data_IF_887628475968
#
_entry.id   IF_887628475968
#
_cell.length_a   1.000
_cell.length_b   1.000
_cell.length_c   1.000
_cell.angle_alpha   90.00
_cell.angle_beta   90.00
_cell.angle_gamma   90.00
#
_symmetry.space_group_name_H-M   'P 1'
#
loop_
_entity.id
_entity.type
_entity.pdbx_description
1 polymer ?
#
# COMPACT_ATOMS: atom_id res chain seq x y z
N UNK A 1 -4.01 -1.22 -7.27
CA UNK A 1 -3.84 -2.11 -5.80
C UNK A 1 -4.52 -3.48 -6.06
N UNK A 2 -4.47 -3.80 -4.87
CA UNK A 2 -4.63 -5.17 -4.57
C UNK A 2 -5.89 -5.33 -3.48
N UNK A 3 -7.18 -6.24 -3.48
CA UNK A 3 -7.84 -6.29 -2.68
C UNK A 3 -8.42 -7.86 -2.80
N UNK A 4 -8.17 -8.74 -1.85
CA UNK A 4 -8.72 -10.02 -1.61
C UNK A 4 -9.88 -10.64 -0.76
N UNK A 5 -10.37 -9.19 -0.29
CA UNK A 5 -10.97 -9.64 1.19
C UNK A 5 -12.44 -9.47 0.30
N UNK A 6 -13.49 -9.98 0.74
CA UNK A 6 -14.69 -9.61 0.62
C UNK A 6 -14.90 -8.12 0.08
N UNK A 7 -15.80 -7.86 -1.14
CA UNK A 7 -16.23 -6.58 -1.48
C UNK A 7 -17.43 -6.16 -0.98
N UNK A 8 -17.77 -6.61 0.25
CA UNK A 8 -18.71 -5.72 1.56
C UNK A 8 -17.50 -4.91 2.63
N UNK A 9 -16.52 -5.78 2.48
CA UNK A 9 -15.61 -4.99 3.05
C UNK A 9 -14.78 -3.89 2.72
N UNK A 10 -15.06 -4.04 1.42
CA UNK A 10 -13.97 -2.69 0.97
C UNK A 10 -15.11 -1.27 1.19
N UNK A 11 -14.51 -0.68 2.37
CA UNK A 11 -15.56 0.58 2.89
C UNK A 11 -15.12 1.99 2.68
N UNK A 12 -15.21 2.79 3.36
CA UNK A 12 -15.21 4.18 3.04
C UNK A 12 -13.56 4.56 3.07
N UNK A 13 -12.59 3.96 3.82
CA UNK A 13 -11.49 4.02 4.24
C UNK A 13 -10.52 3.49 3.17
N UNK A 14 -10.95 2.09 1.99
CA UNK A 14 -10.73 1.86 0.93
C UNK A 14 -11.33 3.20 -0.13
N UNK A 15 -12.56 3.35 -0.35
CA UNK A 15 -13.10 4.39 -1.17
C UNK A 15 -12.08 5.89 -0.82
N UNK A 16 -11.54 6.38 -0.05
CA UNK A 16 -10.79 7.39 0.52
C UNK A 16 -9.59 7.26 -0.49
N UNK A 17 -8.97 5.98 -0.16
CA UNK A 17 -8.07 5.93 -0.63
C UNK A 17 -7.90 6.15 -2.15
N UNK A 18 -8.61 5.62 -2.71
CA UNK A 18 -8.67 5.52 -4.36
C UNK A 18 -9.50 7.21 -4.56
N UNK A 19 -10.50 7.46 -3.97
CA UNK A 19 -10.65 9.02 -4.21
C UNK A 19 -9.37 10.07 -4.24
N UNK A 20 -8.19 9.70 -2.98
CA UNK A 20 -6.97 10.24 -3.18
C UNK A 20 -6.44 10.20 -4.17
N UNK A 21 -6.30 9.07 -4.77
CA UNK A 21 -5.62 9.06 -6.05
C UNK A 21 -6.59 9.64 -7.41
N UNK A 22 -7.53 9.27 -7.88
CA UNK A 22 -8.27 10.60 -8.01
C UNK A 22 -7.41 12.18 -9.07
N UNK A 23 -8.06 12.47 -6.84
CA UNK A 23 -7.84 13.71 -6.56
C UNK A 23 -6.41 14.47 -6.79
N UNK A 24 -5.79 13.59 -6.71
CA UNK A 24 -3.83 13.86 -7.32
C UNK A 24 -3.89 13.42 -8.57
N UNK A 25 -4.24 12.31 -9.27
CA UNK A 25 -3.89 12.19 -10.80
C UNK A 25 -5.56 11.89 -11.31
N UNK A 26 -6.21 12.68 -11.95
CA UNK A 26 -7.52 12.71 -12.29
C UNK A 26 -7.46 12.31 -13.78
N UNK A 27 -6.11 11.88 -14.54
CA UNK A 27 -6.25 10.87 -15.70
C UNK A 27 -5.57 10.16 -15.66
N UNK A 28 -5.63 9.44 -14.60
CA UNK A 28 -4.94 7.64 -14.50
C UNK A 28 -6.10 6.60 -14.89
N UNK A 29 -5.07 5.63 -14.60
CA UNK A 29 -6.22 4.58 -14.47
C UNK A 29 -5.44 3.91 -13.39
N UNK A 30 -6.84 3.40 -12.91
CA UNK A 30 -6.78 2.50 -11.51
C UNK A 30 -6.93 1.16 -11.36
N UNK A 31 -6.26 0.41 -11.80
CA UNK A 31 -6.30 -1.26 -11.84
C UNK A 31 -6.32 -1.74 -9.97
N UNK A 32 -7.78 -2.19 -9.93
CA UNK A 32 -7.51 -3.32 -8.40
C UNK A 32 -7.86 -4.63 -8.99
N UNK A 33 -6.77 -5.63 -8.24
CA UNK A 33 -6.41 -6.60 -8.33
C UNK A 33 -7.26 -7.48 -7.56
N UNK A 34 -8.77 -8.20 -8.12
CA UNK A 34 -9.38 -8.16 -7.40
C UNK A 34 -10.68 -9.20 -7.83
N UNK A 35 -10.65 -10.62 -7.30
CA UNK A 35 -12.14 -11.61 -7.46
C UNK A 35 -13.35 -10.93 -7.38
N UNK A 36 -13.31 -10.31 -5.86
CA UNK A 36 -14.44 -10.43 -5.17
C UNK A 36 -14.99 -9.11 -5.55
N UNK A 37 -14.44 -7.76 -6.44
CA UNK A 37 -14.96 -6.67 -6.76
C UNK A 37 -15.61 -7.03 -7.87
N UNK A 38 -14.92 -8.15 -8.43
CA UNK A 38 -15.41 -8.22 -10.15
C UNK A 38 -16.26 -9.39 -10.22
N UNK A 39 -17.73 -8.38 -9.45
CA UNK A 39 -19.00 -9.32 -8.73
C UNK A 39 -20.07 -7.83 -8.84
N UNK A 40 -21.28 -8.06 -9.27
CA UNK A 40 -21.88 -7.42 -9.13
C UNK A 40 -22.30 -6.48 -7.99
N UNK A 41 -21.90 -7.39 -6.69
CA UNK A 41 -21.48 -6.52 -5.52
C UNK A 41 -20.30 -5.40 -5.11
N UNK A 42 -19.22 -5.80 -6.06
CA UNK A 42 -18.22 -5.21 -5.71
C UNK A 42 -18.36 -3.71 -7.16
N UNK A 43 -19.33 -4.03 -8.19
CA UNK A 43 -19.42 -2.80 -8.91
C UNK A 43 -20.50 -2.16 -8.12
N UNK A 44 -21.60 -2.24 -7.45
CA UNK A 44 -22.09 -1.51 -6.53
C UNK A 44 -21.54 -0.44 -5.83
N UNK A 45 -20.28 -1.34 -5.02
CA UNK A 45 -19.65 -0.55 -4.01
C UNK A 45 -18.71 0.46 -4.77
N UNK A 46 -18.10 0.53 -6.18
CA UNK A 46 -17.51 0.88 -7.04
C UNK A 46 -18.59 2.05 -8.19
N UNK A 47 -19.52 1.79 -8.11
CA UNK A 47 -20.49 2.57 -8.86
C UNK A 47 -20.44 4.19 -8.86
N UNK A 48 -19.99 4.84 -7.14
CA UNK A 48 -20.24 5.86 -7.19
C UNK A 48 -18.77 6.66 -7.58
N UNK A 49 -17.32 5.99 -8.02
CA UNK A 49 -16.62 6.39 -8.91
C UNK A 49 -16.97 5.85 -10.32
N UNK A 50 -17.84 5.05 -10.89
CA UNK A 50 -17.84 5.13 -12.12
C UNK A 50 -18.44 5.91 -12.60
N UNK A 51 -19.76 6.74 -12.31
CA UNK A 51 -20.63 7.02 -12.43
C UNK A 51 -20.24 8.99 -12.37
N UNK A 52 -18.65 9.36 -11.65
CA UNK A 52 -18.24 9.91 -11.82
C UNK A 52 -17.09 10.22 -13.08
N UNK A 53 -16.92 9.03 -14.17
CA UNK A 53 -16.28 8.70 -14.99
C UNK A 53 -14.87 8.49 -14.76
N UNK A 54 -14.33 8.46 -13.22
CA UNK A 54 -13.49 7.93 -13.34
C UNK A 54 -12.85 6.65 -13.70
N UNK A 55 -11.52 6.14 -14.27
CA UNK A 55 -11.08 5.40 -15.09
C UNK A 55 -10.04 3.95 -13.82
N UNK A 56 -11.37 3.60 -13.04
CA UNK A 56 -11.13 2.09 -12.36
C UNK A 56 -11.61 0.90 -13.14
N UNK A 57 -10.70 -0.09 -13.19
CA UNK A 57 -10.84 -1.24 -13.45
C UNK A 57 -10.81 -2.60 -12.52
N UNK A 58 -11.53 -3.27 -12.37
CA UNK A 58 -11.01 -4.06 -11.47
C UNK A 58 -10.89 -5.87 -12.35
N UNK A 59 -9.81 -6.20 -11.94
CA UNK A 59 -9.43 -7.31 -12.75
C UNK A 59 -9.22 -8.66 -11.75
N UNK A 60 -9.65 -9.97 -11.60
CA UNK A 60 -9.47 -11.13 -11.31
C UNK A 60 -8.51 -11.32 -11.53
N UNK A 61 -6.79 -11.36 -10.95
CA UNK A 61 -5.25 -12.01 -11.62
C UNK A 61 -5.44 -13.85 -11.60
N UNK A 62 -5.16 -14.15 -12.79
CA UNK A 62 -5.05 -15.35 -12.84
C UNK A 62 -3.11 -15.72 -12.85
N UNK A 63 -3.58 -16.47 -11.71
CA UNK A 63 -2.02 -16.47 -10.66
C UNK A 63 -1.18 -16.80 -11.40
N UNK A 64 -2.03 -18.25 -11.94
CA UNK A 64 -0.95 -19.27 -12.75
C UNK A 64 0.21 -18.59 -13.70
N UNK A 65 -1.02 -17.85 -15.00
CA UNK A 65 -0.28 -16.69 -15.39
C UNK A 65 0.95 -16.09 -14.74
N UNK A 66 -0.44 -14.58 -14.16
CA UNK A 66 0.85 -13.86 -13.24
C UNK A 66 2.01 -14.27 -13.16
N UNK A 67 2.57 -15.41 -12.56
CA UNK A 67 3.32 -16.11 -11.84
C UNK A 67 4.64 -16.73 -12.86
N UNK A 68 4.15 -16.95 -13.80
CA UNK A 68 4.34 -17.52 -15.32
C UNK A 68 5.75 -17.11 -15.22
N UNK A 69 6.75 -17.70 -15.68
CA UNK A 69 8.47 -17.12 -15.91
C UNK A 69 9.11 -16.75 -14.51
N UNK A 70 9.19 -16.77 -13.59
CA UNK A 70 9.49 -16.13 -12.21
C UNK A 70 9.63 -17.23 -11.47
N UNK A 71 10.09 -17.14 -10.21
CA UNK A 71 10.55 -18.22 -9.07
C UNK A 71 9.26 -18.37 -8.31
N UNK A 72 8.06 -17.37 -8.27
CA UNK A 72 6.82 -17.58 -7.72
C UNK A 72 6.13 -18.50 -8.45
N UNK A 73 6.30 -19.10 -9.51
CA UNK A 73 5.73 -19.96 -10.55
C UNK A 73 5.71 -21.24 -9.62
N UNK A 74 7.03 -21.84 -9.36
CA UNK A 74 7.56 -22.98 -8.74
C UNK A 74 6.98 -23.06 -7.21
N UNK A 75 7.03 -21.33 -6.85
CA UNK A 75 6.14 -21.82 -5.00
C UNK A 75 5.12 -21.78 -5.18
N UNK A 76 4.31 -21.32 -6.05
CA UNK A 76 2.51 -20.94 -6.34
C UNK A 76 2.20 -22.81 -6.49
N UNK A 77 3.06 -23.41 -7.34
CA UNK A 77 2.74 -24.80 -7.76
C UNK A 77 3.05 -25.62 -6.40
N UNK A 78 4.17 -25.33 -5.67
CA UNK A 78 4.02 -26.45 -4.88
C UNK A 78 3.49 -25.96 -3.66
N UNK A 79 3.03 -24.97 -3.46
CA UNK A 79 1.95 -24.26 -2.37
C UNK A 79 -0.11 -25.07 -2.77
N UNK A 80 -0.08 -25.25 -4.18
CA UNK A 80 -1.81 -25.76 -4.73
C UNK A 80 -1.11 -27.02 -4.72
N UNK A 81 -0.11 -28.20 -4.40
CA UNK A 81 0.20 -29.43 -4.45
C UNK A 81 0.01 -29.60 -2.89
N UNK A 82 -0.05 -28.80 -1.86
CA UNK A 82 -0.36 -29.05 -0.35
C UNK A 82 1.76 -29.55 -0.09
N UNK A 83 2.71 -28.99 -0.97
CA UNK A 83 3.85 -29.71 -0.22
C UNK A 83 4.51 -28.46 -0.15
N UNK A 84 4.16 -26.97 -0.04
CA UNK A 84 4.64 -26.09 1.11
C UNK A 84 3.86 -25.14 1.92
N UNK A 85 3.73 -25.25 3.03
CA UNK A 85 3.20 -25.14 4.96
C UNK A 85 2.28 -23.18 3.93
N UNK A 86 1.01 -23.07 3.72
CA UNK A 86 1.13 -22.01 3.96
C UNK A 86 1.45 -20.81 5.35
N UNK A 87 1.47 -21.40 6.22
CA UNK A 87 1.53 -20.82 7.71
C UNK A 87 -0.22 -20.57 7.96
N UNK A 88 0.40 -19.82 9.51
CA UNK A 88 -0.94 -19.18 10.32
C UNK A 88 -1.22 -17.67 9.78
N UNK A 89 -0.09 -17.06 9.06
CA UNK A 89 -0.64 -15.81 8.71
C UNK A 89 -1.36 -15.69 7.58
N UNK A 90 -3.02 -15.62 7.32
CA UNK A 90 -3.46 -15.51 6.59
C UNK A 90 -3.18 -15.58 5.09
N UNK A 91 -3.23 -16.63 4.00
CA UNK A 91 -2.40 -16.83 2.86
C UNK A 91 -2.78 -15.44 1.91
N UNK A 92 -3.76 -14.96 1.96
CA UNK A 92 -4.27 -13.56 1.38
C UNK A 92 -3.62 -12.41 1.63
N UNK A 93 -2.88 -12.17 2.73
CA UNK A 93 -2.05 -11.27 3.17
C UNK A 93 -0.69 -11.56 2.19
N UNK A 94 -0.57 -12.83 2.32
CA UNK A 94 0.90 -13.49 1.36
C UNK A 94 1.16 -13.27 0.10
N UNK A 95 0.07 -13.57 -0.53
CA UNK A 95 -0.84 -13.79 -1.73
C UNK A 95 -0.55 -11.92 -2.63
N UNK A 96 -1.40 -11.01 -1.34
CA UNK A 96 -1.47 -9.75 -2.00
C UNK A 96 0.34 -9.13 -2.00
N UNK A 97 1.23 -9.45 -0.80
CA UNK A 97 2.65 -9.56 -0.92
C UNK A 97 3.37 -10.08 -1.98
N UNK A 98 3.00 -10.72 -2.89
CA UNK A 98 3.73 -11.74 -4.32
C UNK A 98 3.65 -10.68 -5.33
N UNK A 99 1.61 -10.72 -5.21
CA UNK A 99 1.03 -10.16 -6.50
C UNK A 99 1.63 -8.58 -6.52
N UNK A 100 2.22 -7.89 -5.44
CA UNK A 100 2.30 -6.42 -5.64
C UNK A 100 3.78 -6.12 -6.54
N UNK A 101 4.56 -7.53 -6.14
CA UNK A 101 5.85 -7.52 -6.57
C UNK A 101 5.90 -7.98 -8.18
N UNK A 102 5.22 -9.00 -8.35
CA UNK A 102 4.88 -9.76 -9.53
C UNK A 102 4.27 -9.10 -10.75
N UNK A 103 2.93 -7.91 -10.57
CA UNK A 103 2.43 -7.22 -11.23
C UNK A 103 3.43 -5.98 -11.53
N UNK A 104 4.22 -5.55 -10.55
CA UNK A 104 5.34 -4.42 -10.67
C UNK A 104 6.40 -4.93 -11.69
N UNK A 105 6.76 -6.25 -11.37
CA UNK A 105 8.01 -6.49 -12.64
C UNK A 105 6.87 -6.91 -13.36
N UNK A 106 5.90 -7.15 -13.95
CA UNK A 106 5.82 -7.67 -15.54
C UNK A 106 4.99 -6.50 -16.10
N UNK A 107 4.28 -5.51 -15.58
CA UNK A 107 3.85 -4.01 -16.01
C UNK A 107 4.38 -2.95 -15.66
N UNK A 108 5.43 -2.92 -14.42
CA UNK A 108 5.66 -1.14 -14.15
C UNK A 108 4.68 -0.61 -13.42
N UNK A 109 5.30 0.70 -13.02
CA UNK A 109 3.98 1.61 -12.49
C UNK A 109 4.13 2.11 -11.55
N UNK A 110 3.33 2.14 -10.36
CA UNK A 110 3.43 2.55 -9.31
C UNK A 110 2.13 1.29 -8.74
N UNK A 111 3.07 0.43 -7.49
CA UNK A 111 1.54 0.10 -6.53
C UNK A 111 1.62 0.72 -5.18
N UNK A 112 0.39 0.92 -4.86
CA UNK A 112 -0.06 1.42 -3.77
C UNK A 112 -1.20 0.38 -2.64
N UNK A 113 -1.08 0.00 -1.40
CA UNK A 113 -2.37 -1.04 -1.00
C UNK A 113 -3.41 0.36 -0.84
N UNK A 114 -4.29 -0.58 -0.27
CA UNK A 114 -5.99 -0.25 -0.31
C UNK A 114 -5.96 0.78 0.42
N UNK A 115 -5.30 0.68 1.54
CA UNK A 115 -5.37 2.09 2.69
C UNK A 115 -3.89 2.88 2.85
N UNK A 116 -3.85 3.90 1.18
CA UNK A 116 -2.79 4.51 1.98
C UNK A 116 -3.41 6.03 0.78
N UNK A 117 -3.34 7.04 1.59
CA UNK A 117 -4.08 8.52 1.18
C UNK A 117 -3.05 9.02 0.62
N UNK A 118 -3.51 9.14 -1.01
CA UNK A 118 -2.37 10.14 -1.71
C UNK A 118 -2.55 11.64 -1.52
N UNK A 119 -1.52 11.89 -1.29
CA UNK A 119 -1.06 13.74 -1.22
C UNK A 119 -0.98 14.61 -2.35
N UNK A 120 0.45 14.10 -2.48
CA UNK A 120 0.71 14.98 -3.98
C UNK A 120 1.14 13.90 -5.06
N UNK A 121 1.27 14.50 -6.53
CA UNK A 121 1.87 13.72 -7.25
C UNK A 121 2.99 12.78 -7.12
N UNK A 122 2.63 11.76 -7.35
CA UNK A 122 3.91 10.20 -7.16
C UNK A 122 4.63 10.49 -8.97
N UNK A 123 4.53 11.12 -9.82
CA UNK A 123 4.81 10.73 -11.23
C UNK A 123 6.27 11.22 -11.59
N UNK A 124 6.84 12.29 -10.34
CA UNK A 124 8.35 12.23 -10.21
C UNK A 124 9.15 11.68 -9.82
N UNK A 125 8.65 10.37 -9.47
CA UNK A 125 8.91 9.42 -8.79
C UNK A 125 9.58 7.90 -9.57
N UNK A 126 10.41 7.27 -9.71
CA UNK A 126 10.93 6.21 -10.72
C UNK A 126 11.94 5.59 -9.68
N UNK A 127 11.63 4.34 -9.76
CA UNK A 127 12.55 3.04 -8.96
C UNK A 127 12.84 3.38 -7.76
N UNK A 128 11.69 3.70 -6.77
CA UNK A 128 11.44 4.03 -5.10
C UNK A 128 10.94 3.19 -4.44
N UNK A 129 11.40 3.29 -3.32
CA UNK A 129 10.97 2.49 -2.33
C UNK A 129 10.98 3.44 -0.54
N UNK A 130 9.72 3.62 -0.13
CA UNK A 130 9.65 4.40 1.25
C UNK A 130 10.74 3.17 2.86
N UNK A 131 11.54 3.76 3.00
CA UNK A 131 11.64 3.88 4.49
C UNK A 131 10.26 3.65 5.60
N UNK A 132 9.73 2.71 6.37
CA UNK A 132 8.54 2.79 7.53
C UNK A 132 9.15 3.66 8.77
N UNK A 133 10.68 2.94 8.69
CA UNK A 133 11.44 3.18 9.90
C UNK A 133 12.57 4.05 9.77
N UNK A 134 13.36 4.91 10.87
CA UNK A 134 15.14 5.20 10.79
C UNK A 134 15.32 5.38 11.88
N UNK A 135 16.41 5.08 12.07
CA UNK A 135 17.33 5.32 13.11
C UNK A 135 17.54 6.68 13.55
N UNK A 136 17.20 7.67 14.38
CA UNK A 136 17.42 9.07 14.31
C UNK A 136 18.63 9.03 14.99
N UNK A 137 19.56 8.51 15.25
CA UNK A 137 21.04 9.03 15.36
C UNK A 137 21.99 8.81 14.40
N UNK A 138 21.72 7.78 13.66
CA UNK A 138 22.79 6.97 12.32
C UNK A 138 21.79 8.27 10.76
N UNK A 139 20.91 8.04 11.08
CA UNK A 139 19.99 8.58 9.90
C UNK A 139 19.89 7.39 8.75
N UNK A 140 20.16 6.05 9.09
CA UNK A 140 20.00 5.56 8.72
C UNK A 140 18.71 4.49 8.72
N UNK A 141 18.18 4.32 7.22
CA UNK A 141 16.43 3.31 7.22
C UNK A 141 16.71 2.12 8.23
N UNK A 142 15.68 1.70 8.96
CA UNK A 142 15.92 0.13 9.61
C UNK A 142 15.01 -0.71 9.33
N UNK A 143 13.76 -0.14 8.68
CA UNK A 143 12.89 -1.01 8.01
C UNK A 143 12.38 -0.82 6.32
N UNK A 144 11.98 -1.14 5.46
CA UNK A 144 11.73 -0.49 4.52
C UNK A 144 10.26 -1.08 3.90
N UNK A 145 9.18 -0.80 3.26
CA UNK A 145 7.80 -1.61 3.15
C UNK A 145 7.56 -1.27 1.84
N UNK A 146 6.27 -2.32 1.80
CA UNK A 146 6.46 -2.59 0.11
C UNK A 146 4.54 -2.19 0.11
N UNK A 147 4.11 -1.53 1.26
CA UNK A 147 2.58 -0.65 0.93
C UNK A 147 2.43 0.41 -0.20
N UNK A 148 3.93 0.84 -0.89
CA UNK A 148 3.97 1.97 -2.03
C UNK A 148 5.44 1.19 -2.37
N UNK A 149 5.85 1.30 -4.30
CA UNK A 149 6.19 0.73 -4.57
C UNK A 149 6.30 1.40 -6.12
N UNK A 150 7.22 1.89 -6.75
CA UNK A 150 7.32 2.82 -7.56
C UNK A 150 8.65 2.01 -8.77
N UNK A 151 8.49 1.35 -9.76
CA UNK A 151 9.29 0.89 -10.29
C UNK A 151 9.32 0.61 -12.13
N UNK A 152 10.04 0.72 -12.72
CA UNK A 152 9.64 0.48 -13.91
C UNK A 152 9.64 -1.23 -14.22
N UNK A 153 9.06 -1.77 -15.86
CA UNK A 153 9.09 -2.72 -15.93
C UNK A 153 10.33 -3.47 -15.76
N UNK A 154 10.41 -4.56 -15.56
CA UNK A 154 11.21 -5.72 -15.49
C UNK A 154 12.42 -5.33 -14.41
N UNK A 155 12.41 -4.20 -13.41
CA UNK A 155 13.55 -3.85 -12.78
C UNK A 155 14.10 -5.05 -12.21
N UNK A 156 15.22 -5.15 -11.86
CA UNK A 156 16.08 -6.67 -11.36
C UNK A 156 15.87 -6.40 -9.86
N UNK A 157 15.81 -5.45 -8.87
CA UNK A 157 15.31 -4.83 -7.70
C UNK A 157 13.88 -6.26 -7.27
N UNK A 158 12.98 -5.96 -8.27
CA UNK A 158 11.95 -6.53 -8.15
C UNK A 158 11.73 -8.34 -8.67
N UNK A 159 12.92 -8.57 -9.58
CA UNK A 159 13.14 -9.69 -9.79
C UNK A 159 13.85 -10.20 -8.47
N UNK A 160 14.70 -9.94 -7.19
CA UNK A 160 15.54 -10.25 -5.94
C UNK A 160 14.31 -9.94 -5.12
N UNK A 161 13.20 -9.22 -5.01
CA UNK A 161 11.94 -9.98 -4.29
C UNK A 161 11.36 -10.69 -4.42
N UNK A 162 11.51 -10.96 -5.93
CA UNK A 162 10.13 -12.04 -6.02
C UNK A 162 10.70 -13.52 -5.97
N UNK A 163 12.24 -13.58 -6.17
CA UNK A 163 13.25 -14.72 -5.70
C UNK A 163 13.46 -14.76 -4.18
N UNK A 164 13.29 -13.95 -3.78
CA UNK A 164 13.75 -13.69 -1.97
C UNK A 164 12.54 -14.33 -1.32
N UNK A 165 10.78 -13.93 -1.88
CA UNK A 165 9.50 -14.68 -1.30
C UNK A 165 9.29 -16.22 -1.93
N UNK A 166 9.98 -16.46 -3.04
CA UNK A 166 9.97 -17.89 -3.21
C UNK A 166 10.59 -18.82 -2.63
N UNK A 167 11.69 -18.27 -2.54
CA UNK A 167 13.06 -18.90 -1.81
C UNK A 167 12.94 -19.13 -0.28
N UNK A 168 12.06 -18.23 0.56
CA UNK A 168 12.60 -17.72 2.32
C UNK A 168 11.00 -17.71 2.18
N UNK A 169 9.88 -17.87 1.89
CA UNK A 169 8.36 -18.06 2.29
C UNK A 169 8.04 -18.44 3.43
N UNK A 170 8.03 -17.92 4.83
CA UNK A 170 7.60 -18.51 5.99
C UNK A 170 6.02 -17.45 6.26
N UNK A 171 5.21 -18.78 5.98
CA UNK A 171 4.04 -18.36 6.35
C UNK A 171 3.42 -17.87 7.94
N UNK A 172 4.01 -18.26 8.71
CA UNK A 172 4.01 -18.64 10.33
C UNK A 172 4.61 -17.28 10.86
N UNK A 173 5.18 -16.41 10.11
CA UNK A 173 6.46 -14.96 10.38
C UNK A 173 5.56 -13.71 10.23
N UNK A 174 4.93 -13.15 11.00
CA UNK A 174 4.34 -11.40 10.00
C UNK A 174 5.03 -10.40 9.51
N UNK A 175 5.04 -9.97 8.10
CA UNK A 175 5.97 -9.12 7.99
C UNK A 175 7.30 -9.91 7.02
N UNK A 176 7.88 -11.34 7.15
CA UNK A 176 8.46 -11.98 6.91
C UNK A 176 9.02 -11.90 5.28
N UNK A 177 7.19 -12.25 4.50
CA UNK A 177 7.59 -12.00 3.07
C UNK A 177 7.05 -10.71 2.73
N UNK A 178 6.94 -9.64 3.54
CA UNK A 178 7.17 -8.26 2.88
C UNK A 178 7.76 -7.34 3.41
N UNK A 179 7.43 -6.44 4.44
CA UNK A 179 8.57 -5.17 4.64
C UNK A 179 9.56 -5.71 5.29
N UNK A 180 9.73 -7.14 5.63
CA UNK A 180 11.01 -7.72 6.20
C UNK A 180 11.76 -8.36 4.90
N UNK A 181 11.05 -8.91 3.87
CA UNK A 181 11.60 -8.88 2.64
C UNK A 181 12.28 -8.32 2.41
N UNK A 182 11.92 -7.12 1.75
CA UNK A 182 11.88 -6.11 1.20
C UNK A 182 13.65 -5.39 1.32
N UNK A 183 13.26 -5.28 3.22
CA UNK A 183 14.23 -4.78 3.95
C UNK A 183 16.00 -5.28 3.66
N UNK A 184 15.72 -7.03 4.35
CA UNK A 184 16.55 -7.82 3.64
C UNK A 184 17.35 -7.66 2.55
N UNK A 185 16.62 -8.30 1.39
CA UNK A 185 17.02 -7.48 -0.10
C UNK A 185 17.45 -6.47 -0.05
N UNK A 186 17.31 -5.51 0.29
CA UNK A 186 17.84 -3.97 -0.35
C UNK A 186 19.35 -4.19 1.00
N UNK A 187 19.34 -4.96 1.95
CA UNK A 187 20.17 -4.66 3.21
C UNK A 187 21.66 -5.54 2.36
N UNK A 188 21.17 -6.51 1.12
CA UNK A 188 22.25 -7.56 0.81
C UNK A 188 22.83 -6.85 -0.30
N UNK A 189 21.88 -6.14 -1.16
CA UNK A 189 22.30 -5.32 -2.34
C UNK A 189 23.18 -4.46 -2.44
N UNK A 190 23.20 -3.88 -1.16
CA UNK A 190 23.90 -2.36 -0.42
C UNK A 190 25.36 -2.62 -0.65
N UNK A 191 25.93 -4.17 -0.59
CA UNK A 191 27.08 -4.46 -0.50
C UNK A 191 27.32 -4.90 -2.40
N UNK A 192 26.69 -4.59 -3.06
CA UNK A 192 26.75 -4.79 -4.76
C UNK A 192 26.32 -3.86 -5.32
N UNK A 193 26.71 -3.56 -6.44
CA UNK A 193 27.25 -2.57 -7.59
C UNK A 193 25.73 -3.03 -8.50
N UNK A 194 25.09 -2.03 -9.16
CA UNK A 194 24.08 -2.13 -10.10
C UNK A 194 23.10 -2.08 -9.97
N UNK A 195 22.04 -2.00 -8.55
CA UNK A 195 20.56 -1.20 -8.73
C UNK A 195 20.89 -0.18 -8.42
N UNK A 196 19.77 0.39 -9.30
CA UNK A 196 19.81 2.17 -9.82
C UNK A 196 17.98 2.18 -8.77
N UNK A 197 17.89 2.55 -7.73
CA UNK A 197 16.82 2.94 -6.87
C UNK A 197 17.02 4.15 -5.75
N UNK A 198 15.86 4.57 -5.12
CA UNK A 198 15.74 5.64 -4.47
C UNK A 198 15.10 4.40 -3.07
N UNK A 199 15.84 5.45 -1.90
CA UNK A 199 14.83 5.22 -0.73
C UNK A 199 14.38 6.54 -0.45
N UNK A 200 13.32 6.55 -0.35
CA UNK A 200 12.55 7.87 0.16
C UNK A 200 12.78 7.78 2.23
N UNK A 201 12.72 8.95 2.39
CA UNK A 201 12.36 8.75 3.88
C UNK A 201 11.01 8.68 4.67
N UNK A 202 10.96 8.44 5.86
CA UNK A 202 9.40 7.56 6.34
C UNK A 202 7.94 9.14 6.24
N UNK A 203 8.77 10.49 5.87
CA UNK A 203 8.00 11.24 6.19
C UNK A 203 7.32 11.95 4.48
N UNK A 204 8.00 10.95 3.46
CA UNK A 204 7.31 10.58 1.79
C UNK A 204 6.21 9.55 2.14
N UNK A 205 5.83 8.55 3.14
CA UNK A 205 5.25 8.08 2.88
C UNK A 205 4.38 6.93 4.17
N UNK A 206 5.29 7.32 4.89
CA UNK A 206 5.02 6.41 6.47
C UNK A 206 5.35 7.55 7.58
N UNK A 207 4.87 8.69 7.37
CA UNK A 207 4.85 10.34 8.55
C UNK A 207 4.30 9.65 9.84
N UNK A 208 3.39 8.43 10.16
CA UNK A 208 2.91 7.94 11.10
C UNK A 208 3.63 6.34 11.27
N UNK A 209 4.17 6.00 12.37
CA UNK A 209 4.19 4.71 12.77
C UNK A 209 3.30 3.80 12.67
N UNK A 210 2.71 2.71 12.80
CA UNK A 210 2.03 1.50 13.21
C UNK A 210 0.99 1.99 14.45
N UNK A 211 2.50 2.13 15.32
CA UNK A 211 1.32 2.07 16.87
C UNK A 211 1.91 3.43 17.20
N UNK A 212 1.74 4.43 15.99
CA UNK A 212 1.32 5.92 16.36
C UNK A 212 0.00 6.57 16.26
N UNK A 213 -0.53 5.70 14.89
CA UNK A 213 -1.37 5.99 13.66
C UNK A 213 -2.32 6.93 14.74
N UNK A 214 -3.10 6.19 15.50
CA UNK A 214 -4.10 5.91 16.53
C UNK A 214 -4.22 7.88 16.73
N UNK A 215 -3.02 8.67 16.96
CA UNK A 215 -2.91 9.77 17.32
C UNK A 215 -3.28 10.50 16.54
N UNK A 216 -3.25 10.07 14.83
CA UNK A 216 -4.05 10.95 13.76
C UNK A 216 -5.09 10.50 13.53
N UNK A 217 -5.90 9.83 14.35
CA UNK A 217 -7.10 9.49 13.75
C UNK A 217 -8.46 10.02 14.72
N UNK A 218 -7.73 10.63 15.62
CA UNK A 218 -8.39 11.22 17.13
C UNK A 218 -8.42 12.81 17.04
N UNK A 219 -10.06 13.39 17.21
CA UNK A 219 -10.08 14.52 17.21
C UNK A 219 -9.22 14.95 18.26
N UNK A 220 -8.97 16.55 18.36
CA UNK A 220 -8.60 17.29 19.42
C UNK A 220 -9.30 18.01 20.45
N UNK A 221 -8.94 17.24 21.89
CA UNK A 221 -9.91 17.95 23.06
C UNK A 221 -9.28 19.16 23.94
N UNK A 222 -7.82 19.71 23.32
CA UNK A 222 -7.79 21.20 23.91
C UNK A 222 -7.36 22.06 22.38
N UNK A 223 -7.07 23.33 23.14
CA UNK A 223 -6.82 24.18 22.06
C UNK A 223 -5.19 23.59 21.75
N UNK A 224 -4.52 23.46 22.55
CA UNK A 224 -3.30 22.93 21.83
C UNK A 224 -2.99 21.79 21.15
N UNK A 225 -3.55 20.91 21.53
CA UNK A 225 -4.18 19.95 20.38
C UNK A 225 -4.78 20.16 19.19
N UNK A 226 -5.29 21.00 19.03
CA UNK A 226 -5.94 21.66 18.25
C UNK A 226 -4.86 22.29 17.22
N UNK A 227 -4.38 23.33 17.90
CA UNK A 227 -3.45 23.84 17.37
C UNK A 227 -1.77 23.14 16.63
N UNK A 228 -1.78 21.70 17.56
CA UNK A 228 -0.98 20.53 16.82
C UNK A 228 -1.53 19.92 15.64
N UNK A 229 -2.74 19.74 15.74
CA UNK A 229 -3.10 19.09 14.38
C UNK A 229 -3.09 20.26 12.79
N UNK A 230 -3.51 21.29 13.50
CA UNK A 230 -3.03 22.32 12.07
C UNK A 230 -1.65 22.69 11.60
N UNK A 231 -1.27 22.28 12.73
CA UNK A 231 0.43 22.47 11.97
C UNK A 231 0.98 20.99 11.60
N UNK A 232 0.36 19.88 11.72
CA UNK A 232 0.82 18.94 11.30
C UNK A 232 0.27 18.72 10.41
N UNK A 233 -1.49 18.67 9.48
CA UNK A 233 -1.54 18.73 8.41
C UNK A 233 -1.27 20.06 7.53
N UNK A 234 -0.15 21.05 8.18
CA UNK A 234 0.19 21.81 7.11
C UNK A 234 1.47 21.62 6.97
N UNK A 235 1.97 20.63 7.47
CA UNK A 235 3.40 20.25 7.39
C UNK A 235 3.45 19.07 6.22
N UNK A 236 2.28 17.85 6.68
CA UNK A 236 2.18 16.19 5.94
C UNK A 236 1.81 17.25 4.38
N UNK A 237 0.89 17.88 3.79
CA UNK A 237 0.54 18.91 2.77
C UNK A 237 1.72 19.69 2.01
N UNK A 238 2.97 19.59 2.91
CA UNK A 238 4.11 20.38 2.18
C UNK A 238 5.03 19.54 2.28
N UNK A 239 5.16 18.21 3.16
CA UNK A 239 6.72 17.60 2.95
C UNK A 239 5.90 15.95 2.21
N UNK A 240 4.43 14.92 2.21
CA UNK A 240 4.23 13.94 1.87
C UNK A 240 3.58 14.06 1.18
N UNK A 241 4.27 12.17 0.32
CA UNK A 241 3.51 11.96 -1.18
C UNK A 241 2.03 11.12 -0.76
N UNK A 242 1.92 10.63 0.27
CA UNK A 242 0.88 10.09 0.96
C UNK A 242 1.00 9.45 2.33
N UNK A 243 0.23 8.84 2.70
CA UNK A 243 0.36 8.33 4.38
C UNK A 243 -0.73 7.10 4.12
N UNK A 244 0.19 6.10 4.88
CA UNK A 244 -0.30 4.72 4.93
C UNK A 244 -1.34 4.56 6.09
N UNK A 245 -2.35 3.85 6.07
CA UNK A 245 -3.64 4.17 7.32
C UNK A 245 -3.54 3.00 8.44
N UNK A 246 -2.40 1.29 7.93
CA UNK A 246 -2.40 0.51 8.55
C UNK A 246 -3.18 -0.13 8.93
N UNK A 247 -4.81 -0.64 8.19
CA UNK A 247 -5.78 -0.92 8.38
C UNK A 247 -5.89 -2.25 9.57
N UNK A 248 -4.81 -2.98 9.27
CA UNK A 248 -4.50 -4.18 10.04
C UNK A 248 -4.66 -3.63 11.64
N UNK A 249 -4.13 -2.62 11.96
CA UNK A 249 -4.51 -2.37 13.05
C UNK A 249 -4.88 -0.87 13.06
N UNK A 250 -5.69 -0.17 12.75
CA UNK A 250 -6.31 1.13 12.41
C UNK A 250 -8.13 0.82 12.23
N UNK A 251 -8.07 -0.44 11.65
CA UNK A 251 -9.55 -0.18 11.15
C UNK A 251 -10.85 -0.33 12.28
N UNK A 252 -10.38 -0.87 13.10
CA UNK A 252 -11.46 -0.54 14.42
C UNK A 252 -11.53 0.71 15.21
N UNK A 253 -10.75 1.57 14.62
CA UNK A 253 -10.98 2.83 15.27
C UNK A 253 -11.20 4.04 14.27
N UNK A 254 -12.68 4.47 14.75
CA UNK A 254 -13.27 5.79 14.01
C UNK A 254 -11.94 6.73 13.52
N UNK A 255 -12.08 7.41 12.60
CA UNK A 255 -11.85 8.91 11.62
C UNK A 255 -12.50 9.73 12.24
N UNK A 256 -12.20 10.14 13.63
CA UNK A 256 -12.59 11.02 14.02
C UNK A 256 -12.61 12.34 13.35
N UNK A 257 -13.76 13.29 13.33
CA UNK A 257 -13.97 14.45 12.52
C UNK A 257 -13.06 15.42 13.36
N UNK A 258 -12.13 16.33 12.46
CA UNK A 258 -11.32 17.57 13.18
C UNK A 258 -9.72 16.81 13.58
N UNK A 259 -9.83 14.96 13.17
CA UNK A 259 -8.48 14.50 13.08
C UNK A 259 -7.21 14.98 12.08
N UNK A 260 -6.32 14.63 12.14
CA UNK A 260 -4.97 14.88 11.25
C UNK A 260 -5.71 14.22 10.00
N UNK A 261 -6.09 13.01 9.69
CA UNK A 261 -6.56 12.06 8.88
C UNK A 261 -7.84 12.58 8.35
N UNK A 262 -8.95 13.07 8.95
CA UNK A 262 -10.19 13.59 8.70
C UNK A 262 -10.17 14.91 7.73
N UNK A 263 -9.18 15.41 8.46
CA UNK A 263 -8.68 16.71 7.91
C UNK A 263 -8.68 16.84 6.55
N UNK A 264 -7.15 15.69 6.02
CA UNK A 264 -6.18 15.41 4.84
C UNK A 264 -7.46 14.79 3.96
N UNK A 265 -8.27 14.02 4.55
CA UNK A 265 -9.42 13.33 3.87
C UNK A 265 -10.38 13.74 3.18
N UNK A 266 -10.88 14.85 3.59
CA UNK A 266 -11.91 15.78 3.50
C UNK A 266 -11.11 16.98 2.47
N UNK A 267 -9.83 17.16 2.28
CA UNK A 267 -9.43 17.92 1.58
C UNK A 267 -9.37 17.17 -0.08
N UNK A 268 -9.22 15.45 0.29
CA UNK A 268 -8.68 14.75 -1.21
C UNK A 268 -9.51 13.75 -1.43
N UNK A 269 -11.19 14.01 -0.97
CA UNK A 269 -12.60 13.35 -1.33
C UNK A 269 -12.71 14.15 -2.26
N UNK A 270 -13.77 13.40 -3.68
CA UNK A 270 -14.19 14.03 -4.53
C UNK A 270 -15.63 13.73 -4.40
N UNK A 271 -16.13 12.62 -3.43
CA UNK A 271 -17.51 11.94 -3.57
C UNK A 271 -17.98 12.87 -1.83
N UNK A 272 -17.17 12.36 -1.68
CA UNK A 272 -17.11 12.85 -0.04
C UNK A 272 -18.43 12.25 1.02
N UNK A 273 -18.85 11.20 0.56
CA UNK A 273 -20.40 10.54 1.23
C UNK A 273 -19.61 9.58 2.32
N UNK A 274 -19.80 9.90 3.69
CA UNK A 274 -19.93 9.48 4.61
C UNK A 274 -18.39 9.22 4.96
N UNK A 275 -17.23 9.91 5.08
CA UNK A 275 -16.24 10.27 5.16
C UNK A 275 -16.12 9.46 6.73
N UNK A 276 -16.38 9.91 7.77
CA UNK A 276 -16.78 9.74 9.31
C UNK A 276 -17.92 8.56 9.59
N UNK A 277 -18.38 7.68 8.71
CA UNK A 277 -18.94 6.24 9.18
C UNK A 277 -18.42 5.53 9.15
N UNK A 278 -17.01 5.64 9.65
CA UNK A 278 -15.81 4.67 9.20
C UNK A 278 -15.71 3.95 10.50
#
# INVERSE_FOLDING_TARGET
MTWISPAGSFGVRELMSVESVFKVHPGTCLVILSRTLETTHGYTVLKPLLDSRFKVQVVTPDLPFLFKGTLAEAWFRELIKGKKDPGEIPLSQNLSNLIRLVVLYKYGGIYIDTDFIVLKPLTGLRNSIGAQSMDLRSKHWTRLNNAVLIFDMKHPLLHEFISEFALTFDGNKWGHNGPYLVSRVIKRLLKRPGFIFKILPPTAFYPADWNKIRGFLRKPKTQTESKWVEAKVLQLRAETYGIHLWNKQSRRLTIEDGSVIGKLALNHCIICNNIFSS
#
